data_IF_185762523488
#
_entry.id   IF_185762523488
#
_cell.length_a   1.000
_cell.length_b   1.000
_cell.length_c   1.000
_cell.angle_alpha   90.00
_cell.angle_beta   90.00
_cell.angle_gamma   90.00
#
_symmetry.space_group_name_H-M   'P 1'
#
loop_
_entity.id
_entity.type
_entity.pdbx_description
1 polymer ?
#
# COMPACT_ATOMS: atom_id res chain seq x y z
N UNK A 1 -13.53 -10.36 -4.15
CA UNK A 1 -12.95 -9.56 -2.69
C UNK A 1 -11.37 -10.21 -2.75
N UNK A 2 -10.17 -9.66 -2.76
CA UNK A 2 -8.72 -10.18 -2.92
C UNK A 2 -8.21 -10.65 -1.41
N UNK A 3 -7.83 -11.70 -0.81
CA UNK A 3 -7.21 -11.60 0.55
C UNK A 3 -6.19 -11.47 1.06
N UNK A 4 -5.46 -10.83 1.94
CA UNK A 4 -3.66 -10.93 1.85
C UNK A 4 -3.93 -11.69 3.22
N UNK A 5 -2.82 -12.99 3.46
CA UNK A 5 -2.81 -13.44 4.35
C UNK A 5 -1.41 -13.36 5.24
N UNK A 6 -1.97 -12.70 6.85
CA UNK A 6 -1.00 -12.40 7.46
C UNK A 6 -0.15 -13.44 7.59
N UNK A 7 1.57 -13.54 7.46
CA UNK A 7 2.33 -14.53 8.35
C UNK A 7 3.94 -13.41 8.65
N UNK A 8 4.13 -14.58 9.50
CA UNK A 8 5.45 -14.03 10.32
C UNK A 8 6.36 -15.19 9.94
N UNK A 9 7.41 -14.52 9.35
CA UNK A 9 9.02 -15.78 8.55
C UNK A 9 9.43 -15.91 10.01
N UNK A 10 9.72 -15.28 11.52
CA UNK A 10 10.51 -15.15 12.24
C UNK A 10 9.70 -15.89 13.43
N UNK A 11 8.29 -16.84 12.98
CA UNK A 11 8.20 -17.81 14.39
C UNK A 11 8.12 -19.34 13.12
N UNK A 12 8.35 -20.13 14.37
CA UNK A 12 8.51 -21.77 14.36
C UNK A 12 7.18 -22.18 12.78
N UNK A 13 7.12 -22.73 12.23
CA UNK A 13 5.79 -22.99 10.92
C UNK A 13 5.36 -22.03 10.12
N UNK A 14 6.44 -20.99 9.94
CA UNK A 14 5.78 -19.81 8.63
C UNK A 14 5.56 -20.65 7.64
N UNK A 15 6.16 -21.73 6.88
CA UNK A 15 6.07 -22.36 5.61
C UNK A 15 4.74 -22.98 6.17
N UNK A 16 4.75 -23.98 6.68
CA UNK A 16 3.06 -24.56 6.94
C UNK A 16 2.15 -23.74 6.86
N UNK A 17 2.55 -22.12 7.58
CA UNK A 17 1.13 -21.59 7.51
C UNK A 17 1.19 -20.71 5.90
N UNK A 18 2.25 -20.25 5.53
CA UNK A 18 1.76 -20.13 4.38
C UNK A 18 0.85 -21.11 3.11
N UNK A 19 1.07 -22.37 3.48
CA UNK A 19 0.45 -23.45 2.66
C UNK A 19 -1.22 -23.73 3.70
N UNK A 20 -1.40 -23.34 4.57
CA UNK A 20 -2.99 -23.75 5.42
C UNK A 20 -3.30 -22.25 4.57
N UNK A 21 -2.74 -20.83 4.99
CA UNK A 21 -3.21 -19.88 4.35
C UNK A 21 -3.92 -19.73 2.28
N UNK A 22 -3.19 -20.21 1.49
CA UNK A 22 -3.14 -20.80 0.40
C UNK A 22 -4.26 -21.77 0.62
N UNK A 23 -3.78 -22.81 0.83
CA UNK A 23 -5.24 -24.21 0.84
C UNK A 23 -6.51 -23.76 1.34
N UNK A 24 -6.53 -23.38 2.53
CA UNK A 24 -7.63 -23.48 3.34
C UNK A 24 -8.27 -22.00 2.65
N UNK A 25 -7.65 -21.22 3.48
CA UNK A 25 -8.32 -19.60 3.07
C UNK A 25 -8.07 -19.11 1.77
N UNK A 26 -7.31 -19.61 0.72
CA UNK A 26 -7.47 -19.59 -0.55
C UNK A 26 -6.98 -17.57 -0.79
N UNK A 27 -6.10 -17.21 -0.01
CA UNK A 27 -5.44 -15.76 0.06
C UNK A 27 -5.05 -15.72 -1.28
N UNK A 28 -4.81 -14.64 -2.12
CA UNK A 28 -4.14 -14.19 -2.79
C UNK A 28 -3.11 -13.52 -2.85
N UNK A 29 -2.27 -13.01 -1.48
CA UNK A 29 -1.14 -12.02 -1.28
C UNK A 29 -0.24 -12.62 0.06
N UNK A 30 0.65 -12.45 0.44
CA UNK A 30 1.25 -12.25 1.75
C UNK A 30 1.43 -10.79 2.33
N UNK A 31 0.79 -10.74 3.64
CA UNK A 31 1.27 -9.48 4.40
C UNK A 31 2.06 -9.85 5.46
N UNK A 32 3.20 -9.40 5.21
CA UNK A 32 4.58 -9.34 6.24
C UNK A 32 4.58 -7.84 6.94
N UNK A 33 4.74 -8.41 8.61
CA UNK A 33 5.15 -7.08 9.25
C UNK A 33 7.03 -7.03 9.34
N UNK A 34 7.13 -6.02 9.95
CA UNK A 34 8.63 -5.45 9.56
C UNK A 34 9.09 -5.96 11.29
N UNK A 35 8.06 -5.97 11.92
CA UNK A 35 8.52 -6.52 13.45
C UNK A 35 7.64 -7.19 14.32
N UNK A 36 7.94 -8.50 15.26
CA UNK A 36 7.29 -9.62 15.78
C UNK A 36 7.55 -9.43 17.32
N UNK A 37 6.77 -10.45 18.51
CA UNK A 37 7.16 -10.89 19.84
C UNK A 37 7.28 -12.38 19.44
N UNK A 38 8.45 -12.83 19.07
CA UNK A 38 9.03 -13.68 19.23
C UNK A 38 9.55 -14.16 20.93
N UNK A 39 8.76 -15.24 21.44
CA UNK A 39 9.42 -15.85 22.93
C UNK A 39 9.57 -14.61 23.82
N UNK A 40 8.43 -13.30 23.45
CA UNK A 40 8.61 -12.46 24.42
C UNK A 40 9.55 -11.06 24.12
N UNK A 41 10.46 -10.79 22.99
CA UNK A 41 11.38 -10.38 22.39
C UNK A 41 11.10 -9.44 21.46
N UNK A 42 10.81 -8.39 20.97
CA UNK A 42 10.82 -7.69 20.12
C UNK A 42 11.90 -8.27 18.87
N UNK A 43 11.70 -8.35 17.99
CA UNK A 43 12.20 -9.37 16.75
C UNK A 43 12.21 -8.63 15.39
N UNK A 44 13.32 -7.97 15.25
CA UNK A 44 12.77 -6.80 13.59
C UNK A 44 13.39 -8.13 12.36
N UNK A 45 12.17 -7.65 11.48
CA UNK A 45 12.23 -8.86 10.54
C UNK A 45 13.24 -7.99 9.26
N UNK A 46 14.10 -8.88 8.79
CA UNK A 46 15.08 -8.46 7.47
C UNK A 46 14.29 -9.24 6.44
N UNK A 47 13.67 -8.94 5.73
CA UNK A 47 13.48 -8.98 4.10
C UNK A 47 14.62 -10.14 3.28
N UNK A 48 15.57 -9.23 3.53
CA UNK A 48 17.11 -9.95 2.73
C UNK A 48 17.40 -10.68 3.34
N UNK A 49 17.09 -11.40 4.28
CA UNK A 49 17.79 -12.59 5.02
C UNK A 49 17.15 -13.85 4.03
N UNK A 50 18.18 -13.98 3.82
CA UNK A 50 17.93 -15.26 3.07
C UNK A 50 17.78 -17.11 3.63
N UNK A 51 18.23 -16.89 5.30
CA UNK A 51 18.03 -18.01 6.22
C UNK A 51 16.40 -17.95 6.38
N UNK A 52 15.88 -16.81 7.29
CA UNK A 52 14.31 -16.61 7.41
C UNK A 52 13.21 -15.98 6.58
N UNK A 53 13.50 -15.23 5.65
CA UNK A 53 12.88 -14.52 4.75
C UNK A 53 12.64 -14.85 3.35
N UNK A 54 14.03 -15.55 2.56
CA UNK A 54 13.57 -16.39 1.05
C UNK A 54 12.87 -17.60 1.42
N UNK A 55 12.98 -18.59 2.19
CA UNK A 55 12.61 -19.83 2.17
C UNK A 55 10.69 -19.25 2.52
N UNK A 56 10.18 -18.14 2.80
CA UNK A 56 9.19 -18.48 2.78
C UNK A 56 8.85 -17.07 1.76
N UNK A 57 9.12 -16.62 0.83
CA UNK A 57 8.97 -15.41 -0.33
C UNK A 57 9.09 -17.09 -1.64
N UNK A 58 9.89 -18.02 -1.42
CA UNK A 58 10.06 -19.46 -2.04
C UNK A 58 8.67 -20.02 -2.51
N UNK A 59 8.32 -20.43 -0.60
CA UNK A 59 7.31 -20.82 -0.49
C UNK A 59 5.88 -19.87 -1.34
N UNK A 60 5.55 -18.77 -1.26
CA UNK A 60 4.62 -18.64 -1.50
C UNK A 60 4.53 -17.92 -3.13
N UNK A 61 5.61 -18.21 -4.19
CA UNK A 61 6.17 -18.49 -5.24
C UNK A 61 5.94 -19.39 -6.23
N UNK A 62 5.81 -20.57 -4.97
CA UNK A 62 5.78 -22.27 -5.67
C UNK A 62 3.83 -22.12 -5.55
N UNK A 63 3.47 -21.74 -4.47
CA UNK A 63 1.99 -21.45 -4.28
C UNK A 63 1.55 -20.93 -5.54
N UNK A 64 1.99 -20.07 -6.05
CA UNK A 64 1.53 -19.26 -7.63
C UNK A 64 0.84 -17.43 -7.06
N UNK A 65 1.44 -17.71 -5.61
CA UNK A 65 1.38 -16.10 -5.07
C UNK A 65 2.32 -14.89 -5.84
N UNK A 66 1.68 -14.00 -6.01
CA UNK A 66 2.72 -13.03 -7.36
C UNK A 66 2.87 -11.75 -6.21
N UNK A 67 2.30 -11.30 -4.80
CA UNK A 67 2.15 -10.11 -4.31
C UNK A 67 2.73 -10.24 -2.93
N UNK A 68 3.60 -9.98 -2.18
CA UNK A 68 4.17 -9.88 -0.80
C UNK A 68 3.97 -8.59 -0.17
N UNK A 69 2.68 -7.58 0.55
CA UNK A 69 2.64 -6.86 0.74
C UNK A 69 3.68 -6.58 2.51
N UNK A 70 4.78 -6.14 2.69
CA UNK A 70 5.40 -5.35 3.96
C UNK A 70 4.70 -3.83 4.14
N UNK A 71 4.41 -4.51 5.34
CA UNK A 71 4.35 -2.86 6.59
C UNK A 71 5.89 -2.30 6.68
N UNK A 72 6.12 -0.85 5.95
CA UNK A 72 7.14 -0.47 5.97
C UNK A 72 6.62 1.50 6.38
N UNK A 73 7.57 2.06 6.64
CA UNK A 73 7.21 3.64 7.16
C UNK A 73 6.06 4.25 8.34
N UNK A 74 5.62 3.66 8.95
CA UNK A 74 4.72 3.44 9.69
C UNK A 74 5.02 2.82 10.81
N UNK A 75 5.22 3.38 12.15
CA UNK A 75 5.76 2.67 13.50
C UNK A 75 4.57 1.79 13.85
N UNK A 76 4.86 0.35 14.09
CA UNK A 76 3.85 -0.71 13.97
C UNK A 76 4.07 -1.29 16.10
N UNK A 77 4.07 -0.78 16.43
CA UNK A 77 4.53 -0.85 18.01
C UNK A 77 5.75 -0.51 18.43
N UNK A 78 6.32 -0.65 19.69
CA UNK A 78 7.80 -0.64 19.84
C UNK A 78 8.71 -0.97 19.07
N UNK A 79 9.61 -0.68 18.08
CA UNK A 79 10.73 -1.47 18.15
C UNK A 79 11.69 -0.79 16.82
N UNK A 80 12.51 -1.11 16.48
CA UNK A 80 13.89 -0.02 15.66
C UNK A 80 13.24 0.55 14.52
N UNK A 81 13.39 1.61 14.75
CA UNK A 81 13.27 2.46 13.16
C UNK A 81 13.97 1.80 11.91
N UNK A 82 15.05 1.48 12.25
CA UNK A 82 15.50 0.87 10.98
C UNK A 82 15.19 -0.33 9.85
N UNK A 83 13.98 -1.37 10.54
CA UNK A 83 13.10 -2.02 10.44
C UNK A 83 11.90 -1.49 9.85
N UNK A 84 11.55 -0.25 9.78
CA UNK A 84 10.63 0.64 9.22
C UNK A 84 11.27 0.85 7.52
N UNK A 85 12.75 1.17 7.99
CA UNK A 85 13.35 1.63 6.35
C UNK A 85 13.12 0.65 5.04
N UNK A 86 13.54 0.84 4.39
CA UNK A 86 13.11 0.20 3.08
C UNK A 86 14.53 -0.45 2.62
N UNK A 87 15.88 -0.48 3.21
CA UNK A 87 16.65 -1.22 2.35
C UNK A 87 17.05 -2.43 2.44
N UNK A 88 15.65 -3.33 3.24
CA UNK A 88 15.74 -4.97 3.35
C UNK A 88 14.58 -5.05 1.60
N UNK A 89 13.98 -4.70 1.73
CA UNK A 89 13.09 -4.73 0.31
C UNK A 89 13.64 -5.10 -0.81
N UNK A 90 14.75 -4.15 -0.68
CA UNK A 90 15.72 -4.13 -2.14
C UNK A 90 16.27 -5.39 -2.28
N UNK A 91 16.80 -6.02 -1.23
CA UNK A 91 17.69 -7.35 -1.31
C UNK A 91 16.29 -8.78 -1.72
N UNK A 92 15.66 -8.67 -1.17
CA UNK A 92 14.13 -9.48 -1.64
C UNK A 92 13.98 -9.29 -3.28
N UNK A 93 13.85 -7.93 -3.57
CA UNK A 93 13.30 -7.74 -5.02
C UNK A 93 14.03 -8.25 -5.98
N UNK A 94 15.70 -8.52 -5.88
CA UNK A 94 16.81 -8.88 -6.65
C UNK A 94 16.23 -10.35 -6.47
N UNK A 95 16.10 -10.77 -5.41
CA UNK A 95 16.25 -12.23 -5.21
C UNK A 95 15.00 -12.91 -5.75
N UNK A 96 14.02 -12.14 -5.63
CA UNK A 96 12.72 -12.70 -6.11
C UNK A 96 12.30 -11.57 -7.54
N UNK A 97 12.60 -11.71 -8.69
CA UNK A 97 12.23 -10.60 -9.77
C UNK A 97 10.88 -10.83 -10.38
N UNK A 98 10.24 -11.90 -9.78
CA UNK A 98 8.94 -12.23 -10.66
C UNK A 98 7.67 -12.42 -9.67
N UNK A 99 8.12 -11.89 -8.20
CA UNK A 99 7.68 -11.37 -6.99
C UNK A 99 7.07 -10.11 -7.14
N UNK A 100 6.14 -9.40 -6.62
CA UNK A 100 5.62 -7.67 -6.37
C UNK A 100 5.76 -7.46 -5.13
N UNK A 101 6.41 -6.42 -5.21
CA UNK A 101 6.72 -6.23 -3.14
C UNK A 101 6.25 -4.99 -3.50
N UNK A 102 4.52 -4.97 -2.60
CA UNK A 102 3.95 -4.21 -2.06
C UNK A 102 4.37 -3.14 -0.37
N UNK A 103 5.37 -2.20 -0.80
CA UNK A 103 5.19 -1.27 0.26
C UNK A 103 4.13 -0.69 0.93
N UNK A 104 3.86 -0.69 1.82
CA UNK A 104 2.36 -0.13 2.59
C UNK A 104 2.49 1.21 3.68
N UNK A 105 2.02 1.94 3.64
CA UNK A 105 2.30 3.35 3.98
C UNK A 105 3.61 4.12 3.52
N UNK A 106 3.61 3.84 2.57
CA UNK A 106 4.66 4.23 1.21
C UNK A 106 4.69 6.34 1.39
N UNK A 107 5.30 6.71 1.83
CA UNK A 107 5.12 8.04 2.02
C UNK A 107 5.11 9.11 3.21
N UNK A 108 4.60 7.62 4.19
CA UNK A 108 4.92 8.42 5.77
C UNK A 108 5.98 8.78 6.22
N UNK A 109 6.81 7.81 5.88
CA UNK A 109 8.60 7.86 6.30
C UNK A 109 9.36 7.40 4.71
N UNK A 110 10.90 7.69 4.94
CA UNK A 110 11.73 6.97 4.11
C UNK A 110 10.87 7.43 2.39
N UNK A 111 10.95 8.68 2.47
CA UNK A 111 10.07 9.21 0.93
C UNK A 111 10.65 9.21 -0.08
N UNK A 112 12.33 9.73 -0.02
CA UNK A 112 13.14 9.78 -1.18
C UNK A 112 14.07 8.37 -1.61
N UNK A 113 14.40 7.27 -0.07
CA UNK A 113 14.43 5.83 -0.14
C UNK A 113 13.61 5.37 -0.71
N UNK A 114 12.21 5.20 -0.52
CA UNK A 114 11.05 4.75 -1.28
C UNK A 114 11.20 4.90 -3.01
N UNK A 115 11.55 5.91 -3.47
CA UNK A 115 11.47 6.75 -4.45
C UNK A 115 12.48 6.26 -5.66
N UNK A 116 14.02 5.71 -4.90
CA UNK A 116 14.99 5.68 -5.32
C UNK A 116 14.62 4.16 -5.69
N UNK A 117 14.32 3.32 -4.63
CA UNK A 117 13.64 2.00 -4.92
C UNK A 117 12.72 1.71 -6.33
N UNK A 118 11.86 2.90 -6.32
CA UNK A 118 10.73 2.91 -7.59
C UNK A 118 11.23 3.51 -8.80
N UNK A 119 12.66 3.80 -8.55
CA UNK A 119 13.35 3.77 -10.11
C UNK A 119 13.90 2.85 -10.77
N UNK A 120 14.42 2.26 -9.14
CA UNK A 120 15.38 1.08 -9.53
C UNK A 120 14.52 -0.36 -9.82
N UNK A 121 13.95 -0.90 -9.62
CA UNK A 121 12.89 -2.02 -9.29
C UNK A 121 11.36 -1.88 -9.80
N UNK A 122 11.16 -2.31 -10.74
CA UNK A 122 10.16 -3.03 -11.46
C UNK A 122 8.91 -3.54 -10.44
N UNK A 123 9.65 -4.53 -9.69
CA UNK A 123 8.82 -5.10 -8.75
C UNK A 123 8.74 -4.63 -7.78
N UNK A 124 8.52 -3.45 -7.31
CA UNK A 124 8.40 -2.53 -6.18
C UNK A 124 7.11 -1.87 -6.40
N UNK A 125 6.45 -1.82 -5.34
CA UNK A 125 4.84 -1.22 -5.46
C UNK A 125 4.59 -0.20 -4.41
N UNK A 126 4.31 1.01 -4.41
CA UNK A 126 3.72 1.97 -3.13
C UNK A 126 2.26 1.54 -3.05
N UNK A 127 1.86 1.45 -2.00
CA UNK A 127 0.33 1.38 -1.47
C UNK A 127 0.08 2.88 -0.37
N UNK A 128 -0.68 3.56 -0.84
CA UNK A 128 -0.68 4.56 -0.17
C UNK A 128 -1.41 4.38 1.10
N UNK A 129 -1.94 3.33 1.73
CA UNK A 129 -2.80 3.68 3.44
C UNK A 129 -1.89 4.35 4.11
N UNK A 130 -3.17 4.74 5.12
CA UNK A 130 -2.51 5.91 5.83
C UNK A 130 -1.81 7.33 5.34
N UNK A 131 -1.11 6.98 4.34
CA UNK A 131 -0.22 8.17 3.24
C UNK A 131 -1.66 8.61 2.55
N UNK A 132 -2.99 8.11 2.22
CA UNK A 132 -3.61 8.97 1.66
C UNK A 132 -4.48 9.83 2.18
N UNK A 133 -4.18 9.95 3.88
CA UNK A 133 -5.21 10.98 4.75
C UNK A 133 -4.48 12.52 4.80
N UNK A 134 -3.32 11.37 4.17
CA UNK A 134 -2.09 13.39 4.34
C UNK A 134 -2.81 14.56 3.34
N UNK A 135 -3.46 13.58 2.47
CA UNK A 135 -4.22 14.59 1.19
C UNK A 135 -5.20 15.80 2.21
N UNK A 136 -5.82 15.29 3.02
CA UNK A 136 -6.44 15.96 4.20
C UNK A 136 -5.57 16.76 4.85
N UNK A 137 -5.39 16.03 5.74
CA UNK A 137 -4.42 16.72 6.88
C UNK A 137 -2.94 17.50 6.94
N UNK A 138 -2.39 16.98 5.73
CA UNK A 138 -1.01 17.73 5.56
C UNK A 138 -0.62 17.53 3.99
N UNK A 139 -1.70 18.72 3.52
CA UNK A 139 -1.28 18.47 1.41
C UNK A 139 -0.17 18.52 1.03
N UNK A 140 0.70 19.88 1.65
CA UNK A 140 2.02 19.61 1.51
C UNK A 140 2.96 18.08 1.34
N UNK A 141 2.99 18.25 2.24
CA UNK A 141 3.81 16.85 2.50
C UNK A 141 3.27 15.82 1.81
N UNK A 142 1.70 15.68 1.27
CA UNK A 142 1.37 14.57 0.18
C UNK A 142 2.31 14.85 -0.76
N UNK A 143 1.83 16.21 -1.28
CA UNK A 143 2.18 16.42 -2.59
C UNK A 143 4.15 16.39 -2.49
N UNK A 144 5.00 16.84 -1.99
CA UNK A 144 6.55 15.86 -1.84
C UNK A 144 6.65 14.37 -2.11
N UNK A 145 5.69 14.35 -0.95
CA UNK A 145 5.49 11.98 -1.30
C UNK A 145 5.05 11.85 -2.57
N UNK A 146 4.42 12.17 -3.48
CA UNK A 146 3.72 11.94 -4.46
C UNK A 146 4.72 12.59 -5.61
N UNK A 147 5.15 13.72 -5.37
CA UNK A 147 6.07 13.90 -7.00
C UNK A 147 6.84 13.79 -6.80
N UNK A 148 7.94 12.66 -5.20
CA UNK A 148 8.89 12.19 -6.03
C UNK A 148 8.51 10.50 -6.04
N UNK A 149 7.54 10.30 -5.58
CA UNK A 149 7.52 9.21 -6.26
C UNK A 149 7.03 9.29 -7.96
N UNK A 150 6.66 10.24 -8.77
CA UNK A 150 5.98 10.28 -9.70
C UNK A 150 7.20 10.41 -10.63
N UNK A 151 8.47 11.30 -10.22
CA UNK A 151 9.93 11.94 -10.88
C UNK A 151 10.35 10.14 -11.07
N UNK A 152 9.81 9.81 -9.84
CA UNK A 152 10.52 8.08 -9.87
C UNK A 152 9.78 7.29 -11.36
N UNK A 153 8.97 7.47 -12.17
CA UNK A 153 8.23 7.00 -13.34
C UNK A 153 7.16 5.73 -13.01
N UNK A 154 7.23 6.46 -11.34
CA UNK A 154 6.40 4.94 -10.86
C UNK A 154 4.38 5.14 -10.92
N UNK A 155 4.48 6.56 -11.42
CA UNK A 155 3.07 6.58 -11.45
C UNK A 155 1.45 5.36 -11.94
N UNK A 156 2.88 4.50 -12.39
CA UNK A 156 1.34 3.35 -13.00
C UNK A 156 1.18 2.02 -11.45
N UNK A 157 2.61 2.37 -11.17
CA UNK A 157 3.16 1.27 -9.13
C UNK A 157 2.33 2.04 -8.02
N UNK A 158 1.57 3.32 -8.00
CA UNK A 158 1.46 3.41 -6.39
C UNK A 158 0.09 3.08 -6.65
N UNK A 159 -0.65 2.28 -5.89
CA UNK A 159 -1.56 2.00 -5.42
C UNK A 159 -2.48 2.53 -3.95
N UNK A 160 -3.76 3.10 -4.40
CA UNK A 160 -4.59 3.52 -3.20
C UNK A 160 -4.92 2.38 -2.21
N UNK A 161 -4.91 2.78 -0.87
CA UNK A 161 -5.63 1.95 -0.06
C UNK A 161 -6.38 3.04 1.26
N UNK A 162 -6.88 2.73 2.35
CA UNK A 162 -7.44 3.25 3.21
C UNK A 162 -7.49 3.15 4.31
N UNK A 163 -7.02 1.89 5.14
CA UNK A 163 -7.10 2.17 6.56
C UNK A 163 -8.28 2.78 7.15
N UNK A 164 -9.45 1.67 6.48
CA UNK A 164 -10.61 2.05 7.05
C UNK A 164 -11.38 1.64 7.93
N UNK A 165 -10.24 0.54 8.90
CA UNK A 165 -11.19 0.43 9.97
C UNK A 165 -10.53 1.76 11.05
N UNK A 166 -9.92 2.40 11.02
CA UNK A 166 -9.82 3.79 11.52
C UNK A 166 -10.89 5.10 11.52
N UNK A 167 -11.16 4.97 10.10
CA UNK A 167 -11.93 6.39 9.27
C UNK A 167 -12.31 6.34 8.12
N UNK A 168 -13.58 7.18 8.20
CA UNK A 168 -14.42 6.43 6.76
C UNK A 168 -13.29 7.42 5.62
N UNK A 169 -13.42 5.93 4.56
CA UNK A 169 -12.64 6.25 3.37
C UNK A 169 -12.70 7.52 2.34
N UNK A 170 -14.18 7.67 2.32
CA UNK A 170 -14.47 9.14 1.32
C UNK A 170 -14.06 10.26 1.33
N UNK A 171 -13.90 10.63 2.84
CA UNK A 171 -13.11 12.10 2.51
C UNK A 171 -11.68 11.79 1.99
N UNK A 172 -10.83 11.19 2.48
CA UNK A 172 -9.61 11.21 1.82
C UNK A 172 -9.67 10.65 0.39
N UNK A 173 -10.57 10.27 0.01
CA UNK A 173 -10.70 9.56 -1.53
C UNK A 173 -11.38 10.93 -2.50
N UNK A 174 -12.14 11.90 -1.72
CA UNK A 174 -12.40 13.16 -2.00
C UNK A 174 -11.21 14.07 -2.42
N UNK A 175 -10.41 14.12 -1.43
CA UNK A 175 -9.53 14.65 -1.10
C UNK A 175 -8.31 14.75 -1.77
N UNK A 176 -8.19 13.62 -2.16
CA UNK A 176 -6.93 13.06 -2.91
C UNK A 176 -7.89 12.99 -4.72
N UNK A 177 -9.25 12.80 -4.93
CA UNK A 177 -9.52 13.18 -6.47
C UNK A 177 -9.60 14.67 -6.74
N UNK A 178 -9.85 15.65 -5.95
CA UNK A 178 -9.36 16.97 -5.66
C UNK A 178 -8.33 17.67 -5.95
N UNK A 179 -7.35 17.10 -5.55
CA UNK A 179 -5.95 17.44 -4.87
C UNK A 179 -5.45 18.20 -6.66
N UNK A 180 -4.74 19.21 -5.86
CA UNK A 180 -3.97 19.82 -7.12
C UNK A 180 -2.43 20.02 -6.38
N UNK A 181 -1.26 19.64 -7.57
CA UNK A 181 0.02 19.67 -6.91
C UNK A 181 0.27 20.91 -6.75
N UNK A 182 0.61 21.78 -5.37
CA UNK A 182 1.20 22.83 -5.28
C UNK A 182 2.29 23.48 -6.17
N UNK A 183 1.22 24.69 -7.08
CA UNK A 183 2.41 25.74 -7.84
C UNK A 183 3.71 25.63 -7.59
N UNK A 184 4.19 26.26 -6.48
CA UNK A 184 5.40 26.62 -6.24
C UNK A 184 6.37 25.19 -6.08
N UNK A 185 5.61 23.99 -5.38
CA UNK A 185 6.70 22.49 -5.88
C UNK A 185 6.78 21.99 -6.95
N UNK A 186 5.70 22.41 -8.08
CA UNK A 186 5.75 22.14 -8.85
C UNK A 186 7.02 23.22 -10.20
N UNK A 187 7.17 24.43 -9.58
CA UNK A 187 8.20 25.86 -9.99
C UNK A 187 9.55 24.98 -9.70
N UNK A 188 9.83 25.23 -8.54
CA UNK A 188 10.81 24.91 -7.66
C UNK A 188 11.61 23.41 -7.78
N UNK A 189 10.89 22.46 -7.47
CA UNK A 189 11.30 21.20 -7.67
C UNK A 189 10.88 20.40 -8.89
N UNK A 190 10.19 20.80 -9.89
CA UNK A 190 9.80 20.34 -11.23
C UNK A 190 9.08 19.43 -11.18
N UNK A 191 8.14 19.28 -9.76
CA UNK A 191 7.19 18.19 -10.21
C UNK A 191 6.52 17.83 -11.11
N UNK A 192 5.87 16.59 -11.45
CA UNK A 192 5.09 16.18 -12.26
C UNK A 192 3.87 16.49 -11.95
N UNK A 193 3.31 17.33 -12.69
CA UNK A 193 1.22 17.55 -12.07
C UNK A 193 0.43 15.78 -11.90
N UNK A 194 -0.37 15.55 -10.80
CA UNK A 194 -1.18 14.55 -10.32
C UNK A 194 -2.05 14.55 -11.50
N UNK A 195 -2.56 14.01 -12.48
CA UNK A 195 -3.57 14.53 -13.28
C UNK A 195 -4.84 13.60 -13.00
N UNK A 196 -5.65 13.88 -13.28
CA UNK A 196 -7.41 13.12 -13.39
C UNK A 196 -6.74 11.93 -13.62
N UNK A 197 -5.94 11.41 -15.19
CA UNK A 197 -5.80 9.81 -15.40
C UNK A 197 -5.27 9.26 -14.76
N UNK A 198 -4.08 10.16 -13.70
CA UNK A 198 -3.34 9.14 -12.88
C UNK A 198 -3.93 8.97 -11.21
N UNK A 199 -4.76 10.20 -11.11
CA UNK A 199 -5.43 9.88 -10.19
C UNK A 199 -6.51 8.46 -10.38
N UNK A 200 -7.06 8.40 -11.30
CA UNK A 200 -8.38 6.94 -11.77
C UNK A 200 -7.08 5.68 -11.94
N UNK A 201 -6.27 5.99 -12.24
CA UNK A 201 -5.46 4.50 -12.05
C UNK A 201 -5.06 4.19 -10.67
N UNK A 202 -4.64 5.47 -10.36
CA UNK A 202 -4.26 5.08 -8.64
C UNK A 202 -5.52 4.56 -7.80
N UNK A 203 -6.39 5.42 -7.59
CA UNK A 203 -7.71 5.01 -7.32
C UNK A 203 -8.20 3.09 -7.79
N UNK A 204 -7.77 2.84 -8.90
CA UNK A 204 -8.20 1.33 -8.99
C UNK A 204 -7.57 0.71 -9.92
N UNK A 205 -7.29 0.86 -11.30
CA UNK A 205 -6.75 0.50 -12.54
C UNK A 205 -5.13 -0.05 -12.17
N UNK A 206 -4.34 0.86 -11.09
CA UNK A 206 -3.40 -0.30 -10.82
C UNK A 206 -3.36 -0.85 -10.06
N UNK A 207 -3.90 -1.73 -9.13
CA UNK A 207 -4.20 -2.62 -8.32
C UNK A 207 -4.75 -3.83 -9.18
N UNK A 208 -5.54 -3.39 -10.25
CA UNK A 208 -6.06 -4.60 -10.89
C UNK A 208 -4.70 -4.69 -11.89
N UNK A 209 -4.19 -4.14 -12.29
CA UNK A 209 -2.68 -4.44 -13.16
C UNK A 209 -1.87 -5.25 -11.75
N UNK A 210 -1.31 -4.83 -11.09
CA UNK A 210 -0.89 -5.48 -10.30
C UNK A 210 -1.27 -6.94 -9.63
N UNK A 211 -2.56 -7.22 -9.64
CA UNK A 211 -2.71 -8.62 -9.65
C UNK A 211 -3.58 -9.56 -10.86
N UNK A 212 -3.04 -8.35 -12.07
CA UNK A 212 -3.64 -9.36 -13.32
C UNK A 212 -4.87 -9.49 -13.67
N UNK A 213 -5.65 -8.65 -12.69
CA UNK A 213 -7.06 -8.51 -12.85
C UNK A 213 -8.15 -7.40 -14.36
N UNK A 214 -8.55 -8.15 -15.15
CA UNK A 214 -9.02 -7.11 -16.86
C UNK A 214 -10.05 -6.90 -15.66
N UNK A 215 -10.20 -5.51 -16.42
CA UNK A 215 -10.92 -4.31 -15.42
C UNK A 215 -12.70 -5.03 -16.69
N UNK A 216 -12.61 -5.03 -17.85
CA UNK A 216 -13.61 -5.33 -18.06
C UNK A 216 -14.59 -6.52 -18.13
N UNK A 217 -13.83 -7.72 -17.59
CA UNK A 217 -14.13 -9.02 -16.37
C UNK A 217 -15.29 -8.45 -15.19
N UNK A 218 -13.79 -7.65 -14.64
CA UNK A 218 -14.65 -7.20 -13.26
C UNK A 218 -15.85 -6.52 -12.97
N UNK A 219 -15.80 -5.49 -14.29
CA UNK A 219 -17.04 -4.88 -14.76
C UNK A 219 -18.22 -5.66 -15.21
N UNK A 220 -18.13 -7.14 -16.07
CA UNK A 220 -18.99 -7.86 -16.30
C UNK A 220 -19.65 -8.28 -15.21
N UNK A 221 -18.60 -8.87 -14.13
CA UNK A 221 -19.47 -9.44 -13.25
C UNK A 221 -20.19 -8.85 -11.80
N UNK A 222 -19.89 -7.69 -11.48
CA UNK A 222 -20.50 -6.72 -11.01
C UNK A 222 -21.84 -5.79 -11.81
N UNK A 223 -21.79 -6.06 -12.78
CA UNK A 223 -23.00 -5.72 -13.76
C UNK A 223 -24.34 -5.69 -13.51
N UNK A 224 -25.45 -5.01 -12.86
CA UNK A 224 -26.57 -5.53 -12.54
C UNK A 224 -26.38 -6.17 -11.17
N UNK A 225 -25.54 -5.68 -10.18
CA UNK A 225 -25.59 -6.41 -8.53
C UNK A 225 -26.46 -5.06 -8.06
N UNK A 226 -26.64 -5.46 -6.58
CA UNK A 226 -27.56 -4.24 -5.74
C UNK A 226 -26.65 -3.07 -5.51
N UNK A 227 -25.57 -2.96 -6.30
CA UNK A 227 -25.05 -1.27 -5.96
C UNK A 227 -25.08 -0.63 -7.60
N UNK A 228 -24.87 -1.44 -8.65
CA UNK A 228 -24.88 -0.73 -9.51
C UNK A 228 -26.16 -0.11 -10.35
N UNK A 229 -27.38 0.17 -9.23
CA UNK A 229 -28.50 0.93 -10.06
C UNK A 229 -28.84 1.92 -8.50
N UNK A 230 -28.27 1.70 -7.56
CA UNK A 230 -28.49 1.90 -6.36
C UNK A 230 -27.73 3.51 -6.30
N UNK A 231 -28.40 4.70 -6.14
CA UNK A 231 -27.94 6.28 -5.92
C UNK A 231 -27.48 5.73 -4.42
N UNK A 232 -26.12 5.31 -3.94
CA UNK A 232 -25.75 5.00 -3.15
C UNK A 232 -25.79 6.31 -1.86
N UNK A 233 -27.38 6.41 -1.49
CA UNK A 233 -27.43 7.34 -0.32
C UNK A 233 -26.36 6.73 0.89
N UNK A 234 -26.35 8.06 1.06
CA UNK A 234 -25.06 7.72 2.44
C UNK A 234 -25.14 7.00 3.29
N UNK A 235 -24.02 5.57 3.29
CA UNK A 235 -24.75 4.51 4.24
C UNK A 235 -24.36 4.81 5.40
N UNK A 236 -24.03 5.72 6.10
CA UNK A 236 -23.71 6.20 7.27
C UNK A 236 -24.91 7.02 8.26
N UNK A 237 -25.98 7.62 7.15
CA UNK A 237 -26.98 7.89 7.75
C UNK A 237 -27.22 9.50 8.15
N UNK A 238 -25.32 10.06 8.19
CA UNK A 238 -25.39 11.70 8.77
C UNK A 238 -24.83 11.84 8.14
N UNK A 239 -24.76 13.55 8.18
CA UNK A 239 -24.28 14.87 7.07
C UNK A 239 -22.77 14.50 7.64
N UNK A 240 -22.04 13.86 6.56
CA UNK A 240 -20.03 14.16 6.70
C UNK A 240 -19.93 15.38 6.87
N UNK A 241 -19.52 15.66 8.49
CA UNK A 241 -19.23 17.42 8.31
C UNK A 241 -18.33 17.81 7.17
N UNK A 242 -18.36 18.77 6.94
CA UNK A 242 -17.40 19.27 6.49
C UNK A 242 -16.25 19.31 6.69
N UNK A 243 -15.03 18.97 5.66
CA UNK A 243 -13.30 18.84 6.23
C UNK A 243 -12.73 19.75 7.65
N UNK A 244 -13.28 21.41 7.55
CA UNK A 244 -13.24 22.09 8.06
C UNK A 244 -13.78 22.24 9.28
N UNK A 245 -15.13 21.36 9.58
CA UNK A 245 -15.63 21.27 10.54
C UNK A 245 -15.25 20.08 11.83
N UNK A 246 -14.46 19.07 11.34
CA UNK A 246 -13.93 17.89 11.94
C UNK A 246 -12.74 18.58 12.00
N UNK A 247 -11.44 19.75 11.49
CA UNK A 247 -10.74 20.21 12.27
C UNK A 247 -10.86 21.18 13.00
N UNK A 248 -12.20 21.89 13.19
CA UNK A 248 -12.38 22.81 13.77
C UNK A 248 -12.32 22.38 15.33
N UNK A 249 -12.82 21.02 15.55
CA UNK A 249 -13.28 20.52 16.56
C UNK A 249 -12.58 19.53 17.65
N UNK A 250 -11.26 19.53 17.07
CA UNK A 250 -10.23 18.87 17.40
C UNK A 250 -8.91 19.84 17.79
N UNK A 251 -8.98 21.23 18.29
CA UNK A 251 -8.71 22.35 18.85
C UNK A 251 -8.79 22.56 20.05
#
# INVERSE_FOLDING_TARGET
VLIYGAVSPLRPGALDRVDELVEKHRVNALKLYPIDVVEGRVTALDMGDPEICFPLLERARQHGLKVVAIHKALPVGPGPTSALGMSDVEAAALAFPDLTFEVVHGGMAFVEETALQLESFRNIWVNLEATSFMAVYAPRRFAQAMGAFLQAGAAERIIWATGCDAVHPRPAIEAFWNFEMPRDLIEEYGLPELTKEIKADILGRNFLRMHGIDEKDLRARIRGDEFDTTELQQPWGGRVAPVDDVLAGAR
#
